data_IF_858907114638
#
_entry.id   IF_858907114638
#
_cell.length_a   1.000
_cell.length_b   1.000
_cell.length_c   1.000
_cell.angle_alpha   90.00
_cell.angle_beta   90.00
_cell.angle_gamma   90.00
#
_symmetry.space_group_name_H-M   'P 1'
#
loop_
_entity.id
_entity.type
_entity.pdbx_description
1 polymer ?
#
# COMPACT_ATOMS: atom_id res chain seq x y z
N UNK A 1 12.91 1.37 -15.78
CA UNK A 1 12.23 0.34 -16.89
C UNK A 1 12.12 -0.73 -16.38
N UNK A 2 12.95 -1.74 -16.92
CA UNK A 2 13.17 -3.20 -16.91
C UNK A 2 12.84 -3.98 -15.83
N UNK A 3 13.27 -3.00 -14.28
CA UNK A 3 12.40 -3.73 -12.97
C UNK A 3 10.96 -3.26 -12.77
N UNK A 4 10.50 -2.44 -13.55
CA UNK A 4 9.00 -1.87 -13.48
C UNK A 4 8.18 -2.71 -14.30
N UNK A 5 8.95 -3.19 -15.71
CA UNK A 5 8.20 -4.24 -16.48
C UNK A 5 8.18 -5.55 -15.87
N UNK A 6 9.54 -5.87 -14.89
CA UNK A 6 9.15 -7.58 -14.79
C UNK A 6 8.62 -7.39 -13.37
N UNK A 7 8.27 -6.43 -12.73
CA UNK A 7 7.76 -6.74 -11.81
C UNK A 7 5.75 -6.00 -11.97
N UNK A 8 5.91 -5.89 -13.04
CA UNK A 8 4.36 -5.33 -13.91
C UNK A 8 3.72 -7.15 -14.36
N UNK A 9 4.76 -7.64 -15.04
CA UNK A 9 4.56 -9.23 -15.12
C UNK A 9 4.54 -10.41 -14.42
N UNK A 10 5.00 -9.95 -13.42
CA UNK A 10 5.17 -10.85 -11.95
C UNK A 10 3.84 -10.43 -11.19
N UNK A 11 3.34 -9.69 -11.31
CA UNK A 11 2.12 -8.87 -10.52
C UNK A 11 1.01 -9.45 -11.23
N UNK A 12 1.34 -9.60 -12.52
CA UNK A 12 0.03 -9.39 -13.69
C UNK A 12 -1.32 -10.91 -13.45
N UNK A 13 -0.78 -11.71 -12.98
CA UNK A 13 -1.81 -13.19 -12.32
C UNK A 13 -2.30 -13.14 -11.40
N UNK A 14 -1.55 -12.14 -10.05
CA UNK A 14 -2.26 -11.81 -8.65
C UNK A 14 -2.93 -10.89 -9.59
N UNK A 15 -3.21 -9.48 -9.68
CA UNK A 15 -3.88 -8.45 -10.31
C UNK A 15 -5.32 -8.81 -10.97
N UNK A 16 -5.22 -9.66 -11.83
CA UNK A 16 -6.33 -10.38 -13.14
C UNK A 16 -7.42 -10.77 -12.12
N UNK A 17 -6.54 -11.57 -10.81
CA UNK A 17 -7.47 -12.93 -9.80
C UNK A 17 -8.08 -11.71 -8.43
N UNK A 18 -6.90 -10.86 -8.30
CA UNK A 18 -7.71 -9.89 -7.20
C UNK A 18 -8.08 -8.87 -7.21
N UNK A 19 -7.95 -7.98 -8.55
CA UNK A 19 -8.18 -6.53 -8.59
C UNK A 19 -9.07 -6.60 -9.51
N UNK A 20 -8.91 -7.39 -10.65
CA UNK A 20 -10.05 -7.66 -11.86
C UNK A 20 -11.24 -8.21 -12.03
N UNK A 21 -10.83 -9.27 -11.79
CA UNK A 21 -12.01 -10.22 -11.52
C UNK A 21 -13.00 -10.23 -10.25
N UNK A 22 -12.75 -9.60 -9.56
CA UNK A 22 -14.11 -9.12 -8.48
C UNK A 22 -14.29 -7.72 -9.25
N UNK A 23 -16.10 -7.42 -8.93
CA UNK A 23 -16.38 -6.69 -10.21
C UNK A 23 -17.35 -5.14 -9.19
N UNK A 24 -16.41 -5.10 -8.33
CA UNK A 24 -16.97 -3.88 -7.64
C UNK A 24 -15.73 -2.52 -7.64
N UNK A 25 -15.91 -1.51 -9.38
CA UNK A 25 -15.30 -0.45 -9.59
C UNK A 25 -15.65 0.33 -8.55
N UNK A 26 -14.59 0.43 -7.47
CA UNK A 26 -14.09 1.42 -6.25
C UNK A 26 -13.15 2.31 -6.75
N UNK A 27 -13.11 3.57 -5.91
CA UNK A 27 -11.92 4.57 -5.91
C UNK A 27 -10.20 3.93 -5.96
N UNK A 28 -10.41 3.14 -4.99
CA UNK A 28 -9.44 2.09 -4.87
C UNK A 28 -8.66 1.70 -6.14
N UNK A 29 -9.35 1.07 -6.81
CA UNK A 29 -8.99 0.92 -8.42
C UNK A 29 -8.12 2.02 -9.07
N UNK A 30 -9.07 2.70 -9.02
CA UNK A 30 -8.39 3.91 -10.30
C UNK A 30 -7.13 4.48 -9.59
N UNK A 31 -7.04 4.34 -8.61
CA UNK A 31 -5.90 4.69 -7.65
C UNK A 31 -4.77 3.94 -7.76
N UNK A 32 -5.33 2.62 -7.71
CA UNK A 32 -4.01 1.44 -8.55
C UNK A 32 -3.73 1.67 -9.52
N UNK A 33 -4.77 1.33 -10.44
CA UNK A 33 -4.28 1.83 -11.35
C UNK A 33 -3.30 2.78 -12.02
N UNK A 34 -3.55 4.70 -11.38
CA UNK A 34 -2.81 5.49 -11.67
C UNK A 34 -1.26 5.32 -10.82
N UNK A 35 -1.71 4.93 -10.22
CA UNK A 35 -0.21 4.33 -9.18
C UNK A 35 0.93 3.21 -9.81
N UNK A 36 -0.01 2.79 -10.75
CA UNK A 36 0.71 1.33 -11.48
C UNK A 36 1.58 2.18 -12.97
N UNK A 37 0.84 2.65 -13.83
CA UNK A 37 0.90 2.87 -15.41
C UNK A 37 1.51 4.63 -14.95
N UNK A 38 1.30 5.31 -13.94
CA UNK A 38 1.67 6.79 -14.36
C UNK A 38 3.39 6.93 -14.32
N UNK A 39 3.88 6.29 -13.36
CA UNK A 39 5.61 6.21 -13.03
C UNK A 39 5.93 5.14 -14.59
N UNK A 40 5.30 4.24 -15.27
CA UNK A 40 6.02 3.95 -16.36
C UNK A 40 5.80 4.65 -17.51
N UNK A 41 4.83 5.58 -17.65
CA UNK A 41 4.64 6.88 -18.98
C UNK A 41 6.19 8.24 -18.39
N UNK A 42 5.98 8.21 -17.26
CA UNK A 42 6.70 9.35 -16.51
C UNK A 42 8.33 8.87 -16.65
N UNK A 43 8.49 7.32 -16.35
CA UNK A 43 10.11 7.51 -16.77
C UNK A 43 10.47 6.89 -18.01
N UNK A 44 9.49 6.69 -19.22
CA UNK A 44 9.76 6.28 -20.76
C UNK A 44 9.82 8.06 -21.10
N UNK A 45 9.16 8.60 -20.83
CA UNK A 45 9.35 10.32 -21.04
C UNK A 45 10.46 10.70 -20.50
N UNK A 46 11.41 10.71 -19.58
CA UNK A 46 12.51 11.06 -18.75
C UNK A 46 13.90 10.43 -19.51
N UNK A 47 13.35 8.49 -19.78
CA UNK A 47 14.47 8.25 -20.48
C UNK A 47 14.72 8.46 -21.52
N UNK A 48 13.65 8.57 -22.66
CA UNK A 48 13.71 9.08 -23.84
C UNK A 48 14.31 10.49 -24.03
N UNK A 49 13.83 11.58 -23.33
CA UNK A 49 14.83 12.98 -23.40
C UNK A 49 16.25 12.86 -22.72
N UNK A 50 16.63 12.44 -21.65
CA UNK A 50 17.99 11.86 -21.38
C UNK A 50 18.88 11.31 -22.81
N UNK A 51 18.16 10.38 -23.59
CA UNK A 51 18.97 9.92 -24.74
C UNK A 51 19.15 11.28 -26.02
N UNK A 52 18.49 12.10 -25.89
CA UNK A 52 18.12 13.04 -27.06
C UNK A 52 19.12 14.41 -26.89
N UNK A 53 19.54 14.99 -25.70
CA UNK A 53 20.09 16.05 -25.48
C UNK A 53 19.24 17.24 -26.14
N UNK A 54 18.02 17.63 -25.06
CA UNK A 54 17.08 18.29 -25.48
C UNK A 54 17.80 19.81 -25.93
N UNK A 55 17.15 20.19 -26.76
CA UNK A 55 17.12 21.95 -26.28
C UNK A 55 16.56 22.80 -25.33
N UNK A 56 17.05 23.77 -25.48
CA UNK A 56 16.52 25.00 -24.10
C UNK A 56 14.86 25.16 -24.02
N UNK A 57 14.44 24.91 -25.19
CA UNK A 57 12.93 25.35 -24.91
C UNK A 57 11.96 24.31 -25.16
N UNK A 58 12.53 22.89 -25.41
CA UNK A 58 12.29 21.30 -25.26
C UNK A 58 12.58 21.03 -23.47
N UNK A 59 13.38 21.58 -22.99
CA UNK A 59 13.73 21.51 -21.64
C UNK A 59 12.05 21.75 -20.71
N UNK A 60 11.89 23.11 -21.22
CA UNK A 60 11.06 24.02 -20.42
C UNK A 60 9.50 23.44 -20.42
N UNK A 61 9.35 22.38 -21.65
CA UNK A 61 8.08 21.79 -21.73
C UNK A 61 7.91 20.66 -20.67
N UNK A 62 9.25 19.85 -21.35
CA UNK A 62 9.76 18.46 -20.30
C UNK A 62 9.40 18.82 -18.59
N UNK A 63 9.81 19.98 -18.12
CA UNK A 63 9.72 20.32 -16.99
C UNK A 63 8.08 20.72 -16.37
N UNK A 64 7.11 20.84 -17.60
CA UNK A 64 6.05 21.19 -17.18
C UNK A 64 5.16 19.87 -17.55
N UNK A 65 5.56 18.82 -17.91
CA UNK A 65 5.13 17.98 -18.01
C UNK A 65 5.18 16.82 -17.04
N UNK A 66 6.68 16.56 -16.87
CA UNK A 66 7.00 15.68 -15.71
C UNK A 66 7.53 16.15 -14.62
N UNK A 67 7.19 17.41 -13.64
CA UNK A 67 7.22 18.23 -12.66
C UNK A 67 5.38 17.08 -11.79
N UNK A 68 4.64 17.47 -12.35
CA UNK A 68 3.56 17.39 -12.23
C UNK A 68 2.95 15.83 -12.03
N UNK A 69 3.87 15.07 -13.13
CA UNK A 69 3.70 13.93 -13.32
C UNK A 69 4.24 12.75 -12.34
N UNK A 70 5.26 13.42 -12.20
CA UNK A 70 6.07 12.80 -11.22
C UNK A 70 5.48 12.77 -9.51
N UNK A 71 5.06 14.20 -9.05
CA UNK A 71 4.21 14.67 -8.11
C UNK A 71 3.06 13.73 -8.05
N UNK A 72 1.91 13.62 -9.32
CA UNK A 72 0.70 12.72 -9.51
C UNK A 72 1.46 11.19 -8.94
N UNK A 73 2.65 10.63 -9.08
CA UNK A 73 2.96 8.80 -8.95
C UNK A 73 3.16 9.05 -7.43
N UNK A 74 3.77 10.38 -6.97
CA UNK A 74 4.06 10.40 -5.40
C UNK A 74 2.83 10.43 -5.09
N UNK A 75 1.89 11.27 -5.18
CA UNK A 75 0.90 11.67 -4.25
C UNK A 75 -0.26 10.15 -4.68
N UNK A 76 -0.16 9.59 -5.64
CA UNK A 76 -1.08 8.34 -5.47
C UNK A 76 -0.36 7.09 -4.56
N UNK A 77 1.06 6.98 -4.96
CA UNK A 77 1.70 6.20 -3.80
C UNK A 77 1.16 6.16 -2.25
N UNK A 78 1.33 7.49 -2.01
CA UNK A 78 0.92 7.85 -0.75
C UNK A 78 -0.57 7.69 -0.12
N UNK A 79 -0.90 8.07 -0.73
CA UNK A 79 -2.42 7.49 -0.46
C UNK A 79 -2.74 6.68 -0.42
N UNK A 80 -2.21 5.50 -1.55
CA UNK A 80 -2.36 3.76 -1.28
C UNK A 80 -1.75 3.90 0.65
N UNK A 81 -0.81 4.28 0.71
CA UNK A 81 0.20 4.15 1.79
C UNK A 81 -0.86 4.40 3.61
N UNK A 82 -1.43 5.85 2.86
CA UNK A 82 -2.60 6.27 3.67
C UNK A 82 -4.02 5.69 4.13
N UNK A 83 -4.17 5.06 3.04
CA UNK A 83 -5.70 4.12 3.17
C UNK A 83 -5.82 2.69 3.83
N UNK A 84 -3.97 1.97 3.62
CA UNK A 84 -3.75 1.34 4.03
C UNK A 84 -3.46 1.29 5.83
N UNK A 85 -2.74 2.91 6.18
CA UNK A 85 -2.29 2.73 7.62
C UNK A 85 -3.99 2.84 8.20
N UNK A 86 -4.82 3.62 7.62
CA UNK A 86 -5.66 4.06 8.09
C UNK A 86 -6.99 2.47 8.36
N UNK A 87 -6.87 1.85 7.42
CA UNK A 87 -7.78 0.40 7.64
C UNK A 87 -6.71 -0.60 8.91
N UNK A 88 -5.31 -0.71 8.79
CA UNK A 88 -4.59 -1.13 10.14
C UNK A 88 -4.92 -0.55 10.96
N UNK A 89 -5.60 0.83 11.30
CA UNK A 89 -5.88 1.29 12.53
C UNK A 89 -7.49 0.83 12.15
N UNK A 90 -8.00 0.53 11.83
CA UNK A 90 -9.79 0.21 12.61
C UNK A 90 -10.63 1.46 12.30
N UNK A 91 -9.83 1.92 11.64
CA UNK A 91 -10.44 3.76 10.71
C UNK A 91 -10.73 4.28 11.74
N UNK A 92 -9.81 4.15 13.07
CA UNK A 92 -9.76 5.03 14.15
C UNK A 92 -9.33 6.73 13.79
N UNK A 93 -10.57 7.23 14.38
CA UNK A 93 -10.64 9.26 14.09
C UNK A 93 -9.86 9.68 13.93
N UNK A 94 -8.49 9.55 14.87
CA UNK A 94 -7.14 10.47 15.72
C UNK A 94 -6.27 10.31 14.02
N UNK A 95 -6.65 9.47 13.64
CA UNK A 95 -5.60 9.03 12.16
C UNK A 95 -6.11 9.58 10.59
N UNK A 96 -7.94 9.66 11.09
CA UNK A 96 -8.06 10.37 9.79
C UNK A 96 -8.04 11.93 9.80
N UNK A 97 -8.15 12.22 11.10
CA UNK A 97 -7.87 13.81 11.27
C UNK A 97 -5.94 14.36 11.27
N UNK A 98 -5.64 13.32 11.54
CA UNK A 98 -3.99 13.02 10.99
C UNK A 98 -3.68 12.86 9.58
N UNK A 99 -4.17 12.71 8.91
CA UNK A 99 -4.08 12.62 7.08
C UNK A 99 -4.79 13.81 6.66
N UNK A 100 -6.04 13.86 7.45
CA UNK A 100 -6.23 15.88 6.82
C UNK A 100 -5.38 16.54 7.10
N UNK A 101 -4.62 16.39 8.48
CA UNK A 101 -3.29 17.46 8.66
C UNK A 101 -2.23 17.30 7.60
N UNK A 102 -1.81 16.20 7.28
CA UNK A 102 -0.90 16.06 5.86
C UNK A 102 -1.30 16.39 4.53
N UNK A 103 -2.58 16.14 4.11
CA UNK A 103 -3.43 16.95 3.00
C UNK A 103 -2.98 17.92 3.45
N UNK A 104 -3.36 18.81 4.54
CA UNK A 104 -3.58 20.62 4.12
C UNK A 104 -1.97 21.05 4.27
N UNK A 105 -1.20 20.10 4.97
CA UNK A 105 -0.01 20.70 5.27
C UNK A 105 1.60 20.36 4.63
N UNK A 106 1.11 19.34 3.96
CA UNK A 106 1.93 18.62 3.10
C UNK A 106 2.07 18.70 1.42
N UNK A 107 0.67 18.37 1.19
CA UNK A 107 0.18 18.51 -0.18
C UNK A 107 -0.36 19.70 -0.69
N UNK A 108 -0.67 20.38 -0.11
CA UNK A 108 -1.22 21.70 -0.51
C UNK A 108 -0.06 22.16 -0.95
N UNK A 109 1.44 22.85 0.06
CA UNK A 109 2.19 23.66 0.03
C UNK A 109 3.10 22.82 -1.30
N UNK A 110 3.02 21.58 -1.60
CA UNK A 110 3.75 20.99 -2.54
C UNK A 110 3.47 21.13 -4.15
N UNK A 111 2.19 21.58 -4.23
CA UNK A 111 1.64 21.47 -5.18
C UNK A 111 1.84 23.05 -5.45
N UNK A 112 1.72 23.75 -4.77
CA UNK A 112 1.78 25.18 -5.02
C UNK A 112 3.26 25.38 -5.21
N UNK A 113 4.48 24.51 -4.49
CA UNK A 113 5.54 25.29 -5.03
C UNK A 113 5.85 24.34 -6.11
N UNK A 114 5.09 23.46 -6.77
CA UNK A 114 5.52 22.62 -8.00
C UNK A 114 5.30 24.06 -9.15
N UNK A 115 3.73 24.68 -8.86
CA UNK A 115 3.33 25.79 -9.33
C UNK A 115 3.99 26.86 -9.76
N UNK A 116 4.67 26.95 -8.23
CA UNK A 116 5.56 28.26 -8.33
C UNK A 116 7.19 27.84 -9.11
N UNK A 117 7.49 26.65 -8.88
CA UNK A 117 8.95 26.15 -9.78
C UNK A 117 8.80 26.17 -11.25
N UNK A 118 7.76 25.84 -11.48
CA UNK A 118 7.65 25.80 -13.10
C UNK A 118 6.86 27.29 -13.47
N UNK A 119 6.92 28.48 -12.69
CA UNK A 119 6.89 29.81 -13.51
C UNK A 119 8.18 30.36 -13.10
N UNK A 120 9.14 29.91 -12.58
CA UNK A 120 10.32 30.48 -12.25
C UNK A 120 11.23 29.35 -13.11
N UNK A 121 11.02 28.62 -14.20
CA UNK A 121 11.42 27.95 -15.03
C UNK A 121 10.67 28.50 -16.51
N UNK A 122 9.96 29.24 -16.43
CA UNK A 122 9.13 29.69 -17.93
C UNK A 122 9.72 31.50 -17.54
N UNK A 123 9.66 31.85 -16.25
CA UNK A 123 10.56 33.43 -16.96
C UNK A 123 12.15 33.33 -16.42
N UNK A 124 12.84 31.80 -16.53
CA UNK A 124 14.64 32.01 -16.39
C UNK A 124 14.60 32.40 -18.44
N UNK A 125 15.48 33.17 -18.54
CA UNK A 125 15.89 33.46 -19.53
C UNK A 125 16.57 32.94 -20.33
N UNK A 126 17.28 32.50 -21.49
CA UNK A 126 17.94 31.71 -22.13
C UNK A 126 19.41 31.81 -22.12
N UNK A 127 19.86 32.86 -21.42
CA UNK A 127 21.44 32.95 -21.11
C UNK A 127 21.78 32.34 -19.33
N UNK A 128 20.81 32.05 -18.57
CA UNK A 128 20.74 32.38 -17.18
C UNK A 128 21.36 30.26 -16.97
N UNK A 129 20.38 29.81 -17.51
CA UNK A 129 20.88 28.30 -16.80
C UNK A 129 20.97 27.40 -18.22
N UNK A 130 22.20 26.85 -18.74
CA UNK A 130 21.55 25.28 -20.18
C UNK A 130 21.54 24.73 -19.28
N UNK A 131 21.13 24.12 -18.04
CA UNK A 131 21.29 23.03 -17.22
C UNK A 131 19.68 22.88 -17.09
N UNK A 132 19.29 22.42 -17.54
CA UNK A 132 17.56 21.60 -17.55
C UNK A 132 17.68 20.92 -16.38
N UNK A 133 18.62 20.33 -15.57
CA UNK A 133 18.98 19.58 -15.25
C UNK A 133 19.07 20.37 -13.30
N UNK A 134 19.74 21.88 -13.57
CA UNK A 134 20.16 21.95 -12.20
C UNK A 134 18.93 23.31 -12.17
N UNK A 135 18.05 22.48 -12.04
CA UNK A 135 16.49 23.04 -10.84
C UNK A 135 17.31 23.65 -9.52
N UNK A 136 17.27 25.04 -9.05
CA UNK A 136 17.97 25.25 -7.51
C UNK A 136 17.70 24.67 -6.73
N UNK A 137 18.58 24.07 -6.43
CA UNK A 137 18.96 23.19 -5.00
C UNK A 137 17.76 23.33 -3.85
N UNK A 138 17.85 24.85 -3.76
CA UNK A 138 16.84 25.10 -2.96
C UNK A 138 15.68 24.89 -2.63
N UNK A 139 15.06 25.25 -4.02
CA UNK A 139 13.72 25.02 -4.71
C UNK A 139 13.40 23.48 -4.22
N UNK A 140 13.87 21.68 -5.35
CA UNK A 140 14.28 21.24 -5.10
C UNK A 140 13.89 20.61 -3.68
N UNK A 141 14.81 20.55 -2.92
CA UNK A 141 14.50 20.62 -1.58
C UNK A 141 13.57 21.34 -0.91
N UNK A 142 12.61 22.23 -0.80
CA UNK A 142 11.54 22.61 -0.28
C UNK A 142 10.07 21.59 -0.86
N UNK A 143 10.63 21.46 -1.96
CA UNK A 143 9.34 20.31 -2.83
C UNK A 143 9.43 18.66 -2.19
N UNK A 144 10.72 18.35 -1.60
CA UNK A 144 10.66 16.85 -1.14
C UNK A 144 10.80 16.85 0.64
N UNK A 145 11.14 17.91 1.16
CA UNK A 145 10.67 18.23 2.84
C UNK A 145 8.92 17.83 2.97
N UNK A 146 8.11 18.10 2.56
CA UNK A 146 6.83 17.90 2.90
C UNK A 146 6.68 16.71 2.57
N UNK A 147 7.60 16.22 1.38
CA UNK A 147 7.33 14.39 1.17
C UNK A 147 7.82 13.70 2.15
N UNK A 148 8.89 13.90 2.53
CA UNK A 148 9.60 13.57 3.67
C UNK A 148 8.92 13.33 4.80
N UNK A 149 8.36 14.48 5.77
CA UNK A 149 7.62 14.75 6.71
C UNK A 149 6.50 14.30 6.50
N UNK A 150 5.70 13.63 5.41
CA UNK A 150 4.45 12.86 5.06
C UNK A 150 4.51 11.12 5.18
N UNK A 151 5.35 11.50 4.94
CA UNK A 151 6.35 10.02 4.82
C UNK A 151 6.71 8.98 5.60
N UNK A 152 7.42 9.85 6.46
CA UNK A 152 7.74 9.73 7.67
C UNK A 152 6.52 9.18 9.12
N UNK A 153 5.60 10.30 9.18
CA UNK A 153 4.42 10.18 9.69
C UNK A 153 4.04 8.71 9.47
N UNK A 154 3.40 8.60 8.16
CA UNK A 154 2.97 7.57 7.42
C UNK A 154 3.33 5.70 8.50
N UNK A 155 4.57 5.92 7.93
CA UNK A 155 5.62 5.10 8.47
C UNK A 155 5.58 4.78 10.10
N UNK A 156 6.07 5.98 10.72
CA UNK A 156 5.92 5.70 12.18
C UNK A 156 4.51 5.19 12.69
N UNK A 157 3.15 5.92 11.91
CA UNK A 157 2.34 5.17 12.46
C UNK A 157 1.59 3.71 12.27
N UNK A 158 2.26 3.47 10.92
CA UNK A 158 2.04 1.90 10.22
C UNK A 158 3.07 1.29 11.38
N UNK A 159 4.42 1.05 11.90
CA UNK A 159 5.32 0.93 12.69
C UNK A 159 4.61 0.76 14.17
N UNK A 160 4.33 1.82 14.71
CA UNK A 160 3.59 2.11 15.96
C UNK A 160 2.27 0.89 16.64
N UNK A 161 1.81 0.60 15.19
CA UNK A 161 0.14 -0.44 15.23
C UNK A 161 0.50 -1.60 15.00
N UNK A 162 1.75 -1.90 13.92
CA UNK A 162 1.80 -3.47 14.02
C UNK A 162 3.42 -4.07 15.06
N UNK A 163 4.27 -2.58 15.61
CA UNK A 163 4.85 -3.56 16.60
C UNK A 163 3.29 -3.90 17.68
N UNK A 164 2.79 -2.90 17.85
CA UNK A 164 1.78 -3.04 18.93
C UNK A 164 0.65 -5.00 18.38
N UNK A 165 0.57 -4.92 17.24
CA UNK A 165 0.28 -5.69 16.76
C UNK A 165 0.60 -7.19 16.81
N UNK A 166 2.39 -7.37 16.73
CA UNK A 166 3.01 -8.26 16.58
C UNK A 166 3.39 -8.66 18.40
N UNK A 167 2.98 -7.72 19.15
CA UNK A 167 3.60 -7.73 20.77
C UNK A 167 2.11 -8.84 21.45
N UNK A 168 0.92 -8.31 20.91
CA UNK A 168 0.00 -9.15 20.88
C UNK A 168 -0.48 -10.21 19.97
N UNK A 169 0.10 -10.61 19.51
CA UNK A 169 0.01 -11.97 18.48
C UNK A 169 0.83 -12.71 17.20
N UNK A 170 1.15 -13.60 18.09
CA UNK A 170 2.85 -14.37 17.56
C UNK A 170 2.26 -14.82 16.47
N UNK A 171 1.51 -14.69 15.16
CA UNK A 171 1.15 -15.50 13.56
C UNK A 171 2.22 -15.03 12.83
N UNK A 172 2.97 -15.91 12.78
CA UNK A 172 4.06 -16.39 12.02
C UNK A 172 4.18 -15.49 10.61
N UNK A 173 2.86 -15.64 10.08
CA UNK A 173 2.58 -14.68 8.72
C UNK A 173 2.34 -12.83 8.74
N UNK A 174 1.96 -12.62 10.14
CA UNK A 174 2.21 -11.29 10.61
C UNK A 174 3.82 -10.57 11.28
N UNK A 175 4.12 -11.62 11.52
CA UNK A 175 6.14 -11.25 11.88
C UNK A 175 6.45 -10.82 9.70
N UNK A 176 6.50 -12.00 9.32
CA UNK A 176 7.01 -11.91 7.73
C UNK A 176 6.39 -10.40 7.11
N UNK A 177 5.21 -10.57 7.33
CA UNK A 177 4.71 -9.17 6.28
C UNK A 177 4.82 -8.18 6.81
N UNK A 178 5.38 -7.79 8.39
CA UNK A 178 5.58 -7.00 9.10
C UNK A 178 7.17 -6.52 8.90
N UNK A 179 8.04 -7.59 9.35
CA UNK A 179 9.47 -7.00 9.05
C UNK A 179 9.96 -6.67 7.14
N UNK A 180 8.51 -7.71 6.16
CA UNK A 180 9.19 -7.29 4.94
C UNK A 180 8.71 -5.94 4.52
N UNK A 181 7.68 -5.43 4.77
CA UNK A 181 6.84 -4.39 5.14
C UNK A 181 7.58 -3.27 5.69
N UNK A 182 8.18 -3.35 6.88
CA UNK A 182 8.82 -2.66 7.53
C UNK A 182 10.43 -2.06 6.89
N UNK A 183 10.98 -2.79 5.96
CA UNK A 183 12.00 -2.79 5.51
C UNK A 183 11.97 -1.90 4.29
N UNK A 184 10.74 -2.13 3.69
CA UNK A 184 10.13 -1.35 2.38
C UNK A 184 10.14 -0.04 3.36
N UNK A 185 9.14 0.27 4.00
CA UNK A 185 9.55 1.67 4.40
C UNK A 185 10.16 2.48 4.75
N UNK A 186 11.44 1.64 5.03
CA UNK A 186 12.76 2.28 5.72
C UNK A 186 13.90 2.74 4.15
N UNK A 187 13.19 1.37 3.06
CA UNK A 187 14.02 1.66 1.81
C UNK A 187 13.70 3.33 0.87
N UNK A 188 12.23 3.36 1.29
CA UNK A 188 11.58 4.73 0.83
C UNK A 188 11.78 5.89 1.22
N UNK A 189 12.09 5.95 2.91
CA UNK A 189 12.30 6.92 3.66
C UNK A 189 14.01 7.14 3.01
N UNK A 190 14.70 6.26 3.22
CA UNK A 190 16.14 6.49 3.02
C UNK A 190 16.39 6.98 1.24
N UNK A 191 14.99 6.73 0.37
CA UNK A 191 15.25 7.45 -1.38
C UNK A 191 14.93 8.69 -1.11
N UNK A 192 14.19 9.17 -0.71
CA UNK A 192 13.23 10.31 0.25
C UNK A 192 14.82 11.68 0.30
N UNK A 193 15.45 10.65 1.38
CA UNK A 193 16.71 11.10 2.00
C UNK A 193 17.54 11.64 0.78
N UNK A 194 18.11 10.32 0.15
CA UNK A 194 19.35 10.55 -0.76
C UNK A 194 18.49 11.92 -2.07
N UNK A 195 17.58 11.50 -2.19
CA UNK A 195 16.70 13.31 -3.39
C UNK A 195 16.52 14.22 -2.73
N UNK A 196 17.30 14.49 -1.22
CA UNK A 196 17.00 16.16 -0.73
C UNK A 196 18.88 15.78 -0.83
N UNK A 197 19.86 14.99 -0.21
CA UNK A 197 20.72 15.31 -0.10
C UNK A 197 22.00 14.95 -1.15
N UNK A 198 21.58 14.09 -2.49
CA UNK A 198 22.50 14.10 -3.81
C UNK A 198 22.89 15.18 -4.68
N UNK A 199 21.27 15.74 -4.48
CA UNK A 199 21.70 17.06 -5.56
C UNK A 199 22.59 18.31 -5.05
N UNK A 200 23.03 18.06 -3.25
CA UNK A 200 23.45 19.28 -2.83
C UNK A 200 25.35 19.01 -3.31
N UNK A 201 25.44 17.94 -3.81
CA UNK A 201 26.78 17.50 -4.06
C UNK A 201 26.62 16.85 -5.53
N UNK A 202 25.82 16.50 -5.83
CA UNK A 202 25.74 16.12 -7.82
C UNK A 202 24.57 16.61 -8.29
N UNK A 203 23.78 18.00 -8.88
CA UNK A 203 22.97 18.50 -9.10
C UNK A 203 22.07 17.63 -10.45
N UNK A 204 23.27 16.95 -11.36
CA UNK A 204 22.97 16.32 -12.34
C UNK A 204 22.42 14.87 -12.46
N UNK A 205 22.27 14.33 -10.98
CA UNK A 205 21.64 13.05 -10.51
C UNK A 205 20.12 13.12 -10.42
N UNK A 206 19.91 14.67 -10.00
CA UNK A 206 18.51 14.66 -9.44
C UNK A 206 17.10 14.11 -10.46
N UNK A 207 17.05 14.01 -11.60
CA UNK A 207 16.06 13.54 -12.44
C UNK A 207 15.98 12.26 -12.36
N UNK A 208 17.19 11.49 -12.07
CA UNK A 208 17.10 9.96 -12.42
C UNK A 208 16.99 9.59 -10.72
N UNK A 209 17.51 10.42 -9.90
CA UNK A 209 16.85 9.47 -8.08
C UNK A 209 15.22 10.19 -8.02
N UNK A 210 14.41 11.46 -8.57
CA UNK A 210 13.33 11.26 -8.81
C UNK A 210 12.50 10.35 -9.34
N UNK A 211 13.09 10.26 -10.47
CA UNK A 211 12.49 9.04 -11.76
C UNK A 211 12.41 7.08 -10.65
N UNK A 212 13.47 7.18 -10.39
CA UNK A 212 14.02 6.19 -9.18
C UNK A 212 13.06 5.91 -7.98
N UNK A 213 12.44 7.11 -7.68
CA UNK A 213 11.82 7.28 -6.08
C UNK A 213 10.41 6.88 -6.76
N UNK A 214 9.66 7.39 -7.54
CA UNK A 214 8.32 7.16 -8.41
C UNK A 214 8.31 5.71 -8.66
N UNK A 215 9.66 5.37 -8.89
CA UNK A 215 9.45 3.73 -9.53
C UNK A 215 9.45 2.86 -7.95
N UNK A 216 10.14 2.86 -7.19
CA UNK A 216 9.98 2.24 -6.22
C UNK A 216 8.84 2.66 -5.10
N UNK A 217 8.01 3.92 -5.09
CA UNK A 217 7.12 4.02 -4.49
C UNK A 217 5.78 3.50 -5.07
N UNK A 218 6.19 3.33 -6.67
CA UNK A 218 4.78 2.82 -7.18
C UNK A 218 4.94 1.10 -7.00
N UNK A 219 6.04 0.38 -7.13
CA UNK A 219 6.51 -1.29 -6.98
C UNK A 219 5.85 -1.69 -5.53
N UNK A 220 6.88 -0.62 -4.65
CA UNK A 220 6.58 -1.17 -3.11
C UNK A 220 4.87 -0.66 -2.56
N UNK A 221 4.64 0.25 -3.09
CA UNK A 221 3.08 0.58 -2.78
C UNK A 221 2.08 -0.83 -3.18
N UNK A 222 2.52 -1.39 -4.68
CA UNK A 222 1.53 -1.93 -5.44
C UNK A 222 1.82 -3.60 -4.60
N UNK A 223 2.94 -3.84 -4.54
CA UNK A 223 2.90 -5.00 -3.71
C UNK A 223 2.89 -5.34 -2.29
N UNK A 224 3.08 -4.16 -1.28
CA UNK A 224 2.22 -4.65 -0.36
C UNK A 224 0.55 -4.69 -0.48
N UNK A 225 -0.02 -3.55 -0.90
CA UNK A 225 -1.38 -4.06 -1.57
C UNK A 225 -1.71 -5.20 -1.97
N UNK A 226 -1.48 -5.84 -2.87
CA UNK A 226 -1.42 -6.87 -3.16
C UNK A 226 -1.62 -8.25 -2.25
N UNK A 227 -0.36 -7.74 -1.32
CA UNK A 227 0.13 -9.12 -0.69
C UNK A 227 -1.15 -9.35 0.69
N UNK A 228 -2.01 -7.68 0.93
CA UNK A 228 -3.14 -7.52 1.49
C UNK A 228 -3.98 -8.11 1.11
N UNK A 229 -4.67 -7.98 -0.22
CA UNK A 229 -5.83 -8.61 -0.68
C UNK A 229 -5.68 -9.70 -0.64
N UNK A 230 -4.58 -10.33 -1.11
CA UNK A 230 -4.75 -11.91 -0.80
C UNK A 230 -4.37 -12.61 0.23
N UNK A 231 -4.32 -11.68 1.28
CA UNK A 231 -4.57 -12.28 2.77
C UNK A 231 -6.15 -12.18 2.79
N UNK A 232 -6.56 -11.10 2.64
CA UNK A 232 -8.12 -10.58 2.82
C UNK A 232 -8.66 -11.66 2.46
N UNK A 233 -8.62 -12.07 1.08
CA UNK A 233 -9.68 -13.07 0.19
C UNK A 233 -9.22 -14.29 0.63
N UNK A 234 -8.21 -14.88 1.22
CA UNK A 234 -7.63 -15.86 1.89
C UNK A 234 -8.69 -16.27 3.15
N UNK A 235 -8.21 -15.26 4.18
CA UNK A 235 -9.17 -15.11 5.53
C UNK A 235 -10.61 -14.83 5.06
N UNK A 236 -11.39 -14.58 4.14
CA UNK A 236 -12.70 -14.61 4.02
C UNK A 236 -12.94 -15.71 3.60
N UNK A 237 -12.57 -16.60 2.16
CA UNK A 237 -12.49 -18.29 2.59
C UNK A 237 -12.99 -18.98 3.80
N UNK A 238 -11.39 -19.03 4.11
CA UNK A 238 -12.33 -19.71 5.62
C UNK A 238 -12.79 -19.05 6.45
N UNK A 239 -13.47 -17.78 6.85
CA UNK A 239 -14.67 -17.58 7.65
C UNK A 239 -15.83 -17.95 6.91
N UNK A 240 -15.72 -18.63 5.39
CA UNK A 240 -16.97 -18.91 4.53
C UNK A 240 -17.45 -19.85 5.15
N UNK A 241 -15.79 -21.41 4.94
CA UNK A 241 -15.79 -22.46 5.40
C UNK A 241 -16.24 -23.06 6.79
N UNK A 242 -15.84 -22.13 7.40
CA UNK A 242 -16.19 -22.33 9.19
C UNK A 242 -17.69 -21.80 8.94
N UNK A 243 -18.48 -21.14 8.30
CA UNK A 243 -19.80 -20.79 7.92
C UNK A 243 -20.37 -21.61 7.54
N UNK A 244 -20.14 -23.24 6.63
CA UNK A 244 -20.82 -23.75 5.99
C UNK A 244 -20.47 -25.15 7.00
N UNK A 245 -19.31 -25.20 7.55
CA UNK A 245 -19.27 -26.14 8.35
C UNK A 245 -19.78 -26.30 9.84
N UNK A 246 -20.16 -24.88 10.36
CA UNK A 246 -21.17 -24.50 11.48
C UNK A 246 -22.20 -25.26 11.17
N UNK A 247 -23.12 -24.65 9.94
CA UNK A 247 -24.33 -25.04 9.68
C UNK A 247 -24.82 -26.66 8.86
N UNK A 248 -23.95 -27.04 8.85
CA UNK A 248 -23.55 -28.56 8.11
C UNK A 248 -23.89 -29.26 9.61
N UNK A 249 -23.40 -28.85 10.29
CA UNK A 249 -23.31 -29.72 12.26
C UNK A 249 -24.71 -29.02 12.54
N UNK A 250 -24.95 -28.38 12.38
CA UNK A 250 -26.34 -27.97 12.95
C UNK A 250 -27.29 -29.09 12.75
N UNK A 251 -27.29 -28.55 11.15
CA UNK A 251 -28.51 -29.60 10.28
C UNK A 251 -28.21 -30.91 10.53
N UNK A 252 -27.54 -31.72 10.82
CA UNK A 252 -27.20 -32.91 11.17
C UNK A 252 -27.97 -33.31 12.53
N UNK A 253 -27.52 -32.48 13.36
CA UNK A 253 -28.40 -32.23 15.17
C UNK A 253 -29.56 -32.35 14.80
N UNK A 254 -30.28 -31.51 14.02
CA UNK A 254 -31.74 -31.68 13.50
C UNK A 254 -32.47 -32.49 12.81
N UNK A 255 -31.45 -33.62 11.97
CA UNK A 255 -32.23 -34.53 10.70
C UNK A 255 -32.55 -35.58 11.78
N UNK A 256 -32.24 -36.21 13.13
CA UNK A 256 -32.95 -37.13 13.90
C UNK A 256 -34.02 -36.96 14.35
N UNK A 257 -35.12 -36.83 13.40
CA UNK A 257 -36.73 -36.94 13.42
C UNK A 257 -37.34 -37.88 13.00
N UNK A 258 -38.51 -38.31 13.70
CA UNK A 258 -38.28 -40.06 14.35
C UNK A 258 -39.28 -40.76 13.43
N UNK A 259 -37.89 -41.86 13.50
CA UNK A 259 -38.61 -43.19 12.43
C UNK A 259 -38.74 -44.09 13.25
N UNK A 260 -40.31 -45.13 13.07
CA UNK A 260 -40.82 -45.61 13.77
C UNK A 260 -40.60 -46.98 14.33
N UNK A 261 -41.34 -47.55 15.39
CA UNK A 261 -41.49 -49.09 15.32
C UNK A 261 -40.83 -49.86 17.15
N UNK A 262 -41.22 -49.87 18.05
CA UNK A 262 -41.42 -51.04 19.14
C UNK A 262 -40.58 -51.95 19.73
N UNK A 263 -40.71 -52.23 20.34
CA UNK A 263 -40.33 -53.67 21.76
C UNK A 263 -38.48 -53.64 22.26
N UNK A 264 -38.55 -53.57 23.18
CA UNK A 264 -38.16 -54.08 24.15
C UNK A 264 -37.92 -53.35 25.78
N UNK A 265 -39.01 -54.36 26.46
CA UNK A 265 -38.78 -55.14 27.86
C UNK A 265 -37.95 -54.51 28.80
N UNK A 266 -38.03 -53.90 29.86
CA UNK A 266 -38.20 -54.03 31.22
C UNK A 266 -36.64 -54.07 31.86
N UNK A 267 -35.54 -53.06 32.32
CA UNK A 267 -35.01 -53.05 33.59
C UNK A 267 -34.71 -51.96 33.93
N UNK A 268 -35.12 -51.90 35.67
CA UNK A 268 -35.12 -50.29 36.57
C UNK A 268 -34.27 -50.20 36.80
N UNK A 269 -33.88 -49.00 36.59
CA UNK A 269 -32.74 -48.18 37.66
C UNK A 269 -32.16 -46.91 37.03
N UNK A 270 -32.39 -45.77 37.47
CA UNK A 270 -31.37 -44.28 37.79
C UNK A 270 -32.28 -42.71 36.98
N UNK A 271 -32.86 -42.49 38.65
CA UNK A 271 -33.16 -41.13 38.35
C UNK A 271 -32.46 -40.03 37.96
N UNK A 272 -32.62 -39.35 36.88
CA UNK A 272 -31.83 -37.95 36.88
C UNK A 272 -31.52 -37.33 38.00
N UNK A 273 -30.53 -36.79 38.03
CA UNK A 273 -29.65 -35.94 38.89
C UNK A 273 -29.43 -34.80 38.26
N UNK A 274 -29.93 -33.49 38.88
CA UNK A 274 -30.06 -32.09 38.46
C UNK A 274 -28.75 -31.56 38.40
N UNK A 275 -28.18 -31.27 37.42
CA UNK A 275 -26.73 -30.48 37.11
C UNK A 275 -26.81 -31.34 35.34
N UNK A 276 -27.33 -30.05 34.41
CA UNK A 276 -26.88 -29.89 33.33
C UNK A 276 -25.39 -29.34 33.13
N UNK A 277 -24.57 -30.07 33.34
CA UNK A 277 -23.32 -29.66 32.65
C UNK A 277 -22.35 -30.50 31.97
N UNK A 278 -22.44 -30.32 30.38
CA UNK A 278 -21.65 -31.10 29.38
C UNK A 278 -19.83 -30.18 29.88
N UNK A 279 -19.10 -31.57 29.95
CA UNK A 279 -18.21 -31.27 30.44
C UNK A 279 -17.30 -31.61 29.00
N UNK A 280 -17.06 -30.72 28.37
CA UNK A 280 -15.74 -31.18 27.43
C UNK A 280 -14.54 -31.89 28.15
N UNK A 281 -14.57 -33.03 27.45
CA UNK A 281 -13.31 -33.75 27.59
C UNK A 281 -12.96 -33.91 26.29
N UNK A 282 -11.66 -33.83 25.17
CA UNK A 282 -11.11 -34.14 24.29
C UNK A 282 -9.93 -33.65 24.71
N UNK A 283 -9.12 -34.87 25.25
CA UNK A 283 -7.69 -35.43 25.26
C UNK A 283 -7.21 -35.45 23.40
N UNK A 284 -6.24 -34.72 22.92
CA UNK A 284 -5.97 -34.78 21.36
C UNK A 284 -4.14 -35.22 21.56
N UNK A 285 -4.41 -37.00 21.79
CA UNK A 285 -2.73 -37.28 21.83
C UNK A 285 -2.36 -37.68 19.96
N UNK A 286 -1.30 -37.00 20.25
CA UNK A 286 -0.35 -36.89 18.49
C UNK A 286 0.80 -37.97 18.96
N UNK A 287 0.84 -38.88 18.28
CA UNK A 287 1.92 -39.84 17.82
C UNK A 287 2.39 -39.65 16.24
#
# INVERSE_FOLDING_TARGET
MTVLIYDLLLLLPTEINYVWLPRPVHPLLLLFVLNRYLPLIDTAMTINWILHEPSAAQCRQLSFITCPLAALCIFASQAVLMIRTYAIWDRHRVVFWCFIGIVIFCFIPEVVGIGLHLRMIQFAGPFDHPDCLSASSKMTKLLYIPVLVSETIIALLTLFKGVQHLRSSSHPFLTELYVSGMFFYACLLFITLANILVPMWVPGIALFLGAFQSILHSILSNRILLLILKQRRIRRSYATEESYTGDVELSDITSDGPGSENDVKNVPGIMPGPDGRIKSTVEISYA
#
